data_IF_848957785680
#
_entry.id   IF_848957785680
#
_cell.length_a   1.000
_cell.length_b   1.000
_cell.length_c   1.000
_cell.angle_alpha   90.00
_cell.angle_beta   90.00
_cell.angle_gamma   90.00
#
_symmetry.space_group_name_H-M   'P 1'
#
loop_
_entity.id
_entity.type
_entity.pdbx_description
1 polymer ?
#
# COMPACT_ATOMS: atom_id res chain seq x y z
N UNK A 1 -4.94 -9.47 8.39
CA UNK A 1 -4.13 -8.78 7.03
C UNK A 1 -3.30 -9.38 6.40
N UNK A 2 -3.89 -10.94 5.91
CA UNK A 2 -3.30 -12.06 5.39
C UNK A 2 -2.43 -11.90 4.15
N UNK A 3 -3.08 -10.85 3.22
CA UNK A 3 -2.29 -10.78 2.03
C UNK A 3 -1.12 -10.71 1.85
N UNK A 4 -0.14 -10.88 0.89
CA UNK A 4 1.36 -10.85 0.68
C UNK A 4 1.17 -9.98 -0.41
N UNK A 5 0.44 -9.14 -1.12
CA UNK A 5 0.88 -8.10 -2.15
C UNK A 5 2.08 -7.00 -1.54
N UNK A 6 1.58 -6.60 -0.22
CA UNK A 6 2.64 -5.45 -0.02
C UNK A 6 4.02 -5.80 0.27
N UNK A 7 3.80 -7.00 0.99
CA UNK A 7 5.37 -7.34 1.23
C UNK A 7 6.17 -7.94 -0.17
N UNK A 8 5.59 -8.10 -1.36
CA UNK A 8 5.87 -9.18 -2.26
C UNK A 8 6.69 -7.54 -3.39
N UNK A 9 5.96 -6.68 -2.97
CA UNK A 9 6.03 -5.07 -3.28
C UNK A 9 7.66 -4.47 -2.82
N UNK A 10 7.37 -4.84 -1.70
CA UNK A 10 8.62 -4.01 -0.77
C UNK A 10 10.00 -5.40 -1.01
N UNK A 11 9.67 -6.21 -1.00
CA UNK A 11 11.08 -7.39 -1.15
C UNK A 11 11.42 -7.12 -2.54
N UNK A 12 10.53 -6.84 -3.62
CA UNK A 12 10.83 -6.78 -5.11
C UNK A 12 12.17 -5.10 -5.13
N UNK A 13 11.03 -4.61 -4.48
CA UNK A 13 12.30 -3.05 -4.50
C UNK A 13 13.65 -3.31 -3.31
N UNK A 14 13.62 -4.39 -2.54
CA UNK A 14 14.82 -4.53 -1.94
C UNK A 14 15.72 -5.31 -3.25
N UNK A 15 15.03 -6.08 -3.71
CA UNK A 15 16.06 -7.24 -4.84
C UNK A 15 16.52 -6.28 -5.98
N UNK A 16 16.14 -4.91 -6.41
CA UNK A 16 16.50 -4.35 -7.25
C UNK A 16 17.32 -2.82 -6.75
N UNK A 17 16.70 -2.36 -5.45
CA UNK A 17 18.57 -1.47 -4.83
C UNK A 17 19.61 -2.86 -4.63
N UNK A 18 19.36 -3.54 -4.34
CA UNK A 18 20.93 -4.74 -4.02
C UNK A 18 21.38 -4.97 -5.61
N UNK A 19 20.60 -5.05 -6.44
CA UNK A 19 21.04 -5.36 -8.19
C UNK A 19 21.30 -3.75 -8.82
N UNK A 20 21.12 -2.76 -7.97
CA UNK A 20 21.84 -1.62 -8.32
C UNK A 20 20.88 -1.02 -9.54
N UNK A 21 19.45 -1.78 -10.20
CA UNK A 21 18.57 -1.59 -11.20
C UNK A 21 17.56 -0.65 -11.04
N UNK A 22 17.36 0.13 -11.72
CA UNK A 22 15.92 1.27 -11.76
C UNK A 22 14.55 0.64 -11.76
N UNK A 23 13.93 0.52 -10.69
CA UNK A 23 12.57 0.70 -10.26
C UNK A 23 12.07 1.05 -9.61
N UNK A 24 10.58 0.99 -10.36
CA UNK A 24 9.64 2.02 -9.63
C UNK A 24 8.57 1.44 -9.56
N UNK A 25 7.38 1.38 -8.40
CA UNK A 25 5.78 1.17 -8.12
C UNK A 25 5.37 2.24 -8.05
N UNK A 26 3.87 2.35 -7.93
CA UNK A 26 3.54 3.28 -8.56
C UNK A 26 1.72 2.88 -7.79
N UNK A 27 1.53 3.24 -6.66
CA UNK A 27 0.38 2.85 -6.17
C UNK A 27 -0.71 3.75 -6.10
N UNK A 28 -2.06 3.57 -6.32
CA UNK A 28 -3.09 4.62 -6.57
C UNK A 28 -3.94 4.56 -5.52
N UNK A 29 -4.14 5.10 -4.58
CA UNK A 29 -5.54 4.58 -3.75
C UNK A 29 -6.69 5.91 -3.24
N UNK A 30 -7.77 6.19 -3.25
CA UNK A 30 -8.62 6.78 -3.35
C UNK A 30 -8.16 8.02 -1.49
N UNK A 31 -8.41 9.04 -1.84
CA UNK A 31 -8.63 10.04 -0.69
C UNK A 31 -8.79 9.18 0.66
N UNK A 32 -10.25 8.81 0.50
CA UNK A 32 -10.39 8.06 1.68
C UNK A 32 -11.24 7.12 0.92
N UNK A 33 -12.37 6.04 1.69
CA UNK A 33 -12.48 4.82 0.94
C UNK A 33 -14.64 5.76 0.92
N UNK A 34 -14.95 5.30 0.13
CA UNK A 34 -16.94 5.68 -0.05
C UNK A 34 -17.27 5.69 1.35
N UNK A 35 -18.08 7.05 1.50
CA UNK A 35 -18.76 7.44 2.67
C UNK A 35 -18.59 8.47 3.38
N UNK A 36 -18.94 9.06 4.44
CA UNK A 36 -18.48 10.04 5.45
C UNK A 36 -17.24 9.98 6.49
N UNK A 37 -15.78 10.60 5.99
CA UNK A 37 -14.75 10.59 6.24
C UNK A 37 -14.40 9.75 7.98
N UNK A 38 -15.28 11.07 8.92
CA UNK A 38 -15.22 10.76 10.10
C UNK A 38 -16.21 9.98 10.17
N UNK A 39 -17.08 8.34 10.00
CA UNK A 39 -17.31 7.87 10.26
C UNK A 39 -16.37 6.33 11.04
N UNK A 40 -16.54 5.65 11.81
CA UNK A 40 -16.15 4.62 12.48
C UNK A 40 -15.60 3.59 11.08
N UNK A 41 -16.48 3.63 9.97
CA UNK A 41 -16.00 2.24 9.11
C UNK A 41 -14.95 2.67 8.49
N UNK A 42 -15.01 4.20 7.87
CA UNK A 42 -13.87 4.48 7.24
C UNK A 42 -12.78 5.16 7.96
N UNK A 43 -12.49 5.39 9.53
CA UNK A 43 -11.35 5.59 9.67
C UNK A 43 -10.47 4.20 10.47
N UNK A 44 -11.48 2.96 10.26
CA UNK A 44 -11.09 1.55 10.87
C UNK A 44 -10.42 1.15 8.86
N UNK A 45 -10.52 1.49 7.93
CA UNK A 45 -10.36 1.14 6.78
C UNK A 45 -8.55 2.23 6.50
N UNK A 46 -9.05 3.46 7.07
CA UNK A 46 -7.73 4.09 7.25
C UNK A 46 -6.82 3.48 7.79
N UNK A 47 -7.10 3.38 9.20
CA UNK A 47 -6.02 2.55 10.42
C UNK A 47 -5.12 1.35 8.83
N UNK A 48 -5.63 0.77 8.49
CA UNK A 48 -5.18 -0.29 7.81
C UNK A 48 -4.35 -0.10 6.54
N UNK A 49 -4.25 1.01 6.09
CA UNK A 49 -3.88 1.72 4.68
C UNK A 49 -2.10 1.70 4.96
#
# INVERSE_FOLDING_TARGET
>A
ADNLVPMELALKIVEKIEANERFCVYIVMPMWPEGIPSSAAVQEILYWQ
#
